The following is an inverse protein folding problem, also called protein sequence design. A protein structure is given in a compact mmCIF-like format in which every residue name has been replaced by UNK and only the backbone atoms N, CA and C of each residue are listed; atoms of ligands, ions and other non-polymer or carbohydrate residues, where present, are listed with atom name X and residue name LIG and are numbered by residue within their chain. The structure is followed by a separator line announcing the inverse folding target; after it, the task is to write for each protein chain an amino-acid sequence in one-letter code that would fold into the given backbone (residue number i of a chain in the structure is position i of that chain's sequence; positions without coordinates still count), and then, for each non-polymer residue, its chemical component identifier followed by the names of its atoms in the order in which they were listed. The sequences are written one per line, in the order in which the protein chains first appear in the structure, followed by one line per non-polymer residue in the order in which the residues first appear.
data_IF_277905769056
#
_entry.id   IF_277905769056
#
_cell.length_a   1.000
_cell.length_b   1.000
_cell.length_c   1.000
_cell.angle_alpha   90.00
_cell.angle_beta   90.00
_cell.angle_gamma   90.00
#
_symmetry.space_group_name_H-M   'P 1'
#
loop_
_entity.id
_entity.type
_entity.pdbx_description
1 polymer ?
#
# COMPACT_ATOMS: atom_id res chain seq x y z
N UNK A 1 8.59 1.43 14.00
CA UNK A 1 8.80 0.04 12.68
C UNK A 1 10.01 0.47 11.85
N UNK A 2 10.07 0.03 10.96
CA UNK A 2 11.03 -0.03 9.81
C UNK A 2 10.12 -0.41 8.39
N UNK A 3 10.35 0.96 6.96
CA UNK A 3 9.78 -0.10 5.96
C UNK A 3 10.88 -0.97 5.25
N UNK A 4 10.46 -1.85 4.88
CA UNK A 4 11.44 -2.67 3.54
C UNK A 4 11.23 -2.32 2.40
N UNK A 5 12.30 -2.10 1.78
CA UNK A 5 11.92 -1.73 0.08
C UNK A 5 11.82 -0.50 0.13
N UNK A 6 10.84 -0.37 -1.26
CA UNK A 6 11.02 0.73 -1.64
C UNK A 6 10.77 0.84 -2.90
N UNK A 7 10.67 2.05 -3.65
CA UNK A 7 10.67 2.19 -5.35
C UNK A 7 12.26 1.68 -6.29
N UNK A 8 13.03 1.82 -5.55
CA UNK A 8 14.60 0.87 -6.15
C UNK A 8 14.71 -0.46 -5.74
N UNK A 9 14.09 -1.45 -4.75
CA UNK A 9 14.23 -2.50 -4.62
C UNK A 9 13.05 -3.73 -5.56
N UNK A 10 14.07 -4.08 -6.14
CA UNK A 10 12.94 -5.50 -6.89
C UNK A 10 13.53 -6.86 -6.67
N UNK A 11 13.25 -6.97 -5.56
CA UNK A 11 13.91 -8.63 -4.58
C UNK A 11 13.11 -9.77 -5.41
N UNK A 12 12.33 -9.27 -6.10
CA UNK A 12 11.95 -11.12 -6.80
C UNK A 12 12.50 -10.92 -8.28
N UNK A 13 12.76 -9.75 -9.02
CA UNK A 13 13.35 -9.69 -10.02
C UNK A 13 14.82 -10.35 -10.17
N UNK A 14 15.56 -9.60 -8.78
CA UNK A 14 16.86 -9.80 -8.59
C UNK A 14 17.08 -11.55 -8.08
N UNK A 15 15.92 -11.46 -8.01
CA UNK A 15 16.13 -13.50 -7.53
C UNK A 15 16.72 -13.40 -5.82
N UNK A 16 16.23 -12.74 -4.96
CA UNK A 16 16.69 -12.79 -3.47
C UNK A 16 15.70 -13.91 -3.06
N UNK A 17 16.50 -14.61 -1.80
CA UNK A 17 15.58 -15.55 -1.19
C UNK A 17 14.62 -14.63 -0.49
N UNK A 18 12.91 -15.24 -0.11
CA UNK A 18 11.95 -14.86 0.69
C UNK A 18 12.34 -14.67 2.30
N UNK A 19 12.83 -16.02 2.29
CA UNK A 19 13.15 -16.93 3.66
C UNK A 19 14.38 -15.93 4.55
N UNK A 20 15.35 -15.78 3.43
CA UNK A 20 16.21 -15.04 3.83
C UNK A 20 16.48 -13.88 4.01
N UNK A 21 16.09 -13.17 3.01
CA UNK A 21 15.56 -11.79 3.31
C UNK A 21 14.54 -11.65 4.20
N UNK A 22 13.63 -12.29 4.96
CA UNK A 22 12.58 -11.81 6.01
C UNK A 22 13.30 -12.29 7.68
N UNK A 23 14.23 -13.28 7.24
CA UNK A 23 15.08 -13.28 8.58
C UNK A 23 16.10 -12.01 8.63
N UNK A 24 16.65 -11.86 7.67
CA UNK A 24 17.84 -10.37 8.05
C UNK A 24 16.40 -9.00 8.32
N UNK A 25 15.79 -8.83 7.80
CA UNK A 25 15.07 -7.77 8.02
C UNK A 25 13.95 -7.58 9.58
N UNK A 26 13.70 -9.17 10.06
CA UNK A 26 13.13 -9.30 11.15
C UNK A 26 14.24 -9.31 12.29
N UNK A 27 15.57 -9.45 12.25
CA UNK A 27 16.43 -9.79 12.91
C UNK A 27 16.87 -7.95 13.26
N UNK A 28 16.67 -7.01 11.97
CA UNK A 28 16.87 -5.75 12.01
C UNK A 28 15.70 -5.25 13.31
N UNK A 29 14.55 -5.53 12.71
CA UNK A 29 13.34 -5.00 13.50
C UNK A 29 13.88 -5.73 15.54
N UNK A 30 14.14 -6.55 15.59
CA UNK A 30 14.59 -6.99 17.18
C UNK A 30 15.86 -6.50 17.93
N UNK A 31 16.37 -6.01 16.96
CA UNK A 31 18.13 -5.59 17.53
C UNK A 31 17.49 -4.01 17.63
N UNK A 32 16.94 -3.10 16.75
CA UNK A 32 16.70 -1.69 17.09
C UNK A 32 15.59 -1.59 17.86
N UNK A 33 15.12 -2.97 18.16
CA UNK A 33 13.44 -2.66 19.32
C UNK A 33 12.70 -1.83 18.71
N UNK A 34 12.32 -2.39 17.58
CA UNK A 34 11.08 -1.64 16.45
C UNK A 34 9.70 -2.45 16.83
N UNK A 35 8.62 -1.81 16.55
CA UNK A 35 7.09 -2.30 16.91
C UNK A 35 6.68 -3.24 16.11
N UNK A 36 7.67 -3.37 14.89
CA UNK A 36 7.13 -4.07 13.30
C UNK A 36 7.95 -3.44 12.34
N UNK A 37 7.44 -4.04 11.14
CA UNK A 37 7.66 -3.89 9.30
C UNK A 37 6.86 -3.67 8.70
N UNK A 38 6.89 -2.53 7.69
CA UNK A 38 5.96 -2.24 6.48
C UNK A 38 6.76 -2.76 5.59
N UNK A 39 5.51 -3.68 4.28
CA UNK A 39 6.39 -4.61 3.61
C UNK A 39 6.30 -3.33 2.40
N UNK A 40 7.08 -2.58 1.99
CA UNK A 40 7.14 -1.58 0.83
C UNK A 40 7.91 -2.21 -0.32
N UNK A 41 6.95 -3.64 -0.81
CA UNK A 41 7.22 -4.23 -1.94
C UNK A 41 6.69 -3.53 -3.34
N UNK A 42 7.91 -2.90 -4.23
CA UNK A 42 7.75 -2.17 -5.35
C UNK A 42 8.45 -2.64 -6.76
N UNK A 43 7.94 -3.89 -6.84
CA UNK A 43 8.84 -5.04 -7.22
C UNK A 43 7.53 -5.52 -8.89
N UNK A 44 7.19 -3.66 -9.48
CA UNK A 44 6.75 -4.18 -10.47
C UNK A 44 6.84 -4.67 -11.90
N UNK A 45 8.00 -5.07 -12.27
CA UNK A 45 8.15 -5.92 -13.24
C UNK A 45 8.23 -7.63 -12.92
N UNK A 46 8.11 -8.11 -11.79
CA UNK A 46 7.94 -9.28 -11.20
C UNK A 46 6.31 -9.68 -11.35
N UNK A 47 5.34 -8.13 -11.06
CA UNK A 47 4.01 -8.29 -11.01
C UNK A 47 3.56 -8.59 -12.26
N UNK A 48 3.94 -7.38 -13.08
CA UNK A 48 3.72 -7.07 -14.43
C UNK A 48 4.08 -8.59 -15.51
N UNK A 49 5.13 -9.55 -15.17
CA UNK A 49 5.37 -10.41 -15.56
C UNK A 49 4.24 -11.40 -15.57
N UNK A 50 3.42 -11.32 -14.53
CA UNK A 50 1.98 -11.96 -14.29
C UNK A 50 2.03 -13.83 -14.52
N UNK A 51 3.61 -14.22 -13.87
CA UNK A 51 3.65 -15.65 -13.32
C UNK A 51 3.77 -16.18 -12.64
N UNK A 52 3.71 -15.23 -11.65
CA UNK A 52 2.37 -15.76 -10.13
C UNK A 52 4.01 -15.71 -8.77
N UNK A 53 5.26 -15.25 -9.56
CA UNK A 53 6.71 -15.21 -8.52
C UNK A 53 6.03 -14.02 -8.04
N UNK A 54 6.19 -12.77 -8.03
CA UNK A 54 5.77 -11.75 -6.75
C UNK A 54 5.33 -12.05 -5.58
N UNK A 55 4.01 -13.06 -6.23
CA UNK A 55 2.93 -13.29 -5.20
C UNK A 55 3.36 -14.53 -4.11
N UNK A 56 4.18 -15.41 -4.71
CA UNK A 56 4.77 -17.12 -4.12
C UNK A 56 5.63 -16.10 -3.04
N UNK A 57 6.51 -15.31 -3.74
CA UNK A 57 8.05 -14.57 -2.99
C UNK A 57 7.51 -13.90 -1.86
N UNK A 58 6.22 -12.85 -2.36
CA UNK A 58 5.26 -12.21 -1.21
C UNK A 58 4.82 -13.15 -0.31
N UNK A 59 3.99 -13.92 -0.27
CA UNK A 59 3.55 -15.19 0.10
C UNK A 59 4.65 -16.04 1.54
N UNK A 60 5.77 -16.56 0.72
CA UNK A 60 6.97 -17.05 1.82
C UNK A 60 7.45 -16.01 2.29
N UNK A 61 8.15 -14.70 2.16
CA UNK A 61 8.14 -13.50 3.03
C UNK A 61 7.53 -13.11 3.94
N UNK A 62 6.17 -13.08 4.20
CA UNK A 62 5.32 -12.86 4.86
C UNK A 62 5.45 -13.86 5.95
N UNK A 63 5.19 -15.03 5.65
CA UNK A 63 4.97 -16.22 6.69
C UNK A 63 6.29 -16.15 7.20
N UNK A 64 7.14 -16.48 6.55
CA UNK A 64 8.77 -16.00 7.36
C UNK A 64 8.63 -14.78 8.44
N UNK A 65 8.16 -13.96 8.14
CA UNK A 65 7.90 -12.28 8.85
C UNK A 65 7.74 -12.81 9.80
N UNK A 66 5.89 -13.61 9.57
CA UNK A 66 5.62 -13.89 11.18
C UNK A 66 5.85 -15.32 12.19
N UNK A 67 7.02 -15.76 11.12
CA UNK A 67 7.56 -16.78 12.63
C UNK A 67 8.62 -15.95 13.15
N UNK A 68 9.21 -15.18 12.93
CA UNK A 68 10.26 -14.05 13.40
C UNK A 68 9.43 -12.97 13.97
N UNK A 69 8.31 -12.71 13.66
CA UNK A 69 7.81 -11.21 14.36
C UNK A 69 6.32 -11.53 14.66
N UNK A 70 5.75 -12.62 15.72
CA UNK A 70 4.91 -12.68 15.73
C UNK A 70 3.53 -11.91 15.87
N UNK A 71 2.48 -11.76 15.21
CA UNK A 71 1.38 -10.95 15.25
C UNK A 71 0.87 -11.43 16.58
N UNK A 72 -0.21 -9.87 17.11
CA UNK A 72 -0.19 -9.56 18.20
C UNK A 72 1.21 -8.88 19.07
N UNK A 73 2.51 -9.02 18.80
CA UNK A 73 3.67 -8.67 19.46
C UNK A 73 4.03 -7.71 18.28
N UNK A 74 4.35 -7.72 17.39
CA UNK A 74 4.69 -6.68 16.09
C UNK A 74 3.29 -6.49 14.81
N UNK A 75 3.36 -5.39 14.76
CA UNK A 75 2.79 -4.89 13.68
C UNK A 75 3.87 -5.29 12.18
N UNK A 76 2.76 -5.90 11.35
CA UNK A 76 3.23 -6.18 10.54
C UNK A 76 2.58 -5.56 8.98
N UNK A 77 3.00 -4.18 8.35
CA UNK A 77 2.23 -4.04 7.13
C UNK A 77 2.26 -3.88 5.86
N UNK A 78 1.45 -3.66 4.69
CA UNK A 78 2.02 -4.11 3.41
C UNK A 78 1.67 -2.19 2.81
N UNK A 79 2.61 -1.98 2.07
CA UNK A 79 2.06 -0.86 1.26
C UNK A 79 1.90 -0.82 -0.30
N UNK A 80 0.81 -1.77 -0.73
CA UNK A 80 0.92 -1.91 -2.16
C UNK A 80 0.29 -0.72 -2.45
N UNK A 81 0.48 -0.74 -3.86
CA UNK A 81 -0.90 0.25 -5.16
C UNK A 81 -2.03 0.29 -4.88
N UNK A 82 -3.01 0.71 -4.64
CA UNK A 82 -4.04 0.19 -5.00
C UNK A 82 -4.60 -0.66 -6.42
N UNK A 83 -3.85 -0.04 -7.61
CA UNK A 83 -3.74 -0.80 -8.90
C UNK A 83 -3.37 -2.18 -8.34
N UNK A 84 -3.08 -2.85 -7.65
CA UNK A 84 -2.43 -4.26 -7.85
C UNK A 84 -3.91 -4.92 -6.92
N UNK A 85 -4.60 -4.22 -6.44
CA UNK A 85 -6.14 -5.38 -6.62
C UNK A 85 -7.28 -5.38 -7.38
N UNK A 86 -7.06 -4.89 -8.66
CA UNK A 86 -7.91 -4.69 -9.79
C UNK A 86 -7.85 -6.42 -9.79
N UNK A 87 -9.03 -7.32 -10.11
CA UNK A 87 -9.08 -8.46 -10.30
C UNK A 87 -8.77 -8.80 -11.50
N UNK A 88 -8.42 -9.90 -12.21
CA UNK A 88 -8.19 -10.43 -12.93
C UNK A 88 -6.84 -9.20 -14.53
N UNK A 89 -6.70 -8.20 -13.77
CA UNK A 89 -5.73 -7.32 -14.14
C UNK A 89 -4.28 -8.16 -14.54
N UNK A 90 -3.92 -9.11 -13.32
CA UNK A 90 -2.37 -8.64 -13.36
C UNK A 90 -2.37 -10.73 -13.48
N UNK A 91 -1.94 -11.27 -14.68
CA UNK A 91 -2.05 -12.67 -14.69
C UNK A 91 -1.58 -13.30 -13.14
N UNK A 92 -0.73 -13.29 -12.69
CA UNK A 92 -0.43 -13.98 -10.93
C UNK A 92 -1.69 -13.40 -10.00
N UNK A 93 -2.52 -12.60 -10.26
CA UNK A 93 -3.53 -11.68 -9.79
C UNK A 93 -2.72 -11.00 -8.43
N UNK A 94 -1.38 -10.76 -8.30
CA UNK A 94 -1.31 -9.49 -7.72
C UNK A 94 -1.33 -9.65 -6.10
N UNK A 95 -2.18 -8.44 -5.83
CA UNK A 95 -2.69 -8.15 -3.86
C UNK A 95 -3.67 -9.19 -3.73
N UNK A 96 -4.65 -9.28 -4.77
CA UNK A 96 -5.42 -10.24 -4.78
C UNK A 96 -4.81 -11.28 -4.29
N UNK A 97 -4.10 -11.59 -4.89
CA UNK A 97 -4.03 -13.76 -4.74
C UNK A 97 -2.76 -13.69 -3.29
N UNK A 98 -2.53 -12.19 -2.73
CA UNK A 98 -1.22 -12.31 -1.75
C UNK A 98 -2.39 -12.42 -0.46
N UNK A 99 -3.40 -11.35 -0.73
CA UNK A 99 -4.59 -11.30 0.10
C UNK A 99 -4.80 -12.62 0.61
N UNK A 100 -5.51 -13.31 -0.23
CA UNK A 100 -6.27 -14.69 -0.05
C UNK A 100 -4.96 -15.90 0.96
N UNK A 101 -3.38 -15.30 -0.04
CA UNK A 101 -2.96 -16.49 0.30
C UNK A 101 -2.47 -15.98 1.82
N UNK A 102 -2.28 -14.97 2.76
CA UNK A 102 -1.20 -14.56 3.45
C UNK A 102 -2.25 -13.46 4.40
N UNK A 103 -3.31 -12.53 3.81
CA UNK A 103 -3.71 -11.62 4.05
C UNK A 103 -4.05 -11.43 5.37
N UNK A 104 -4.66 -13.16 6.32
CA UNK A 104 -5.11 -12.85 8.02
C UNK A 104 -3.67 -12.50 8.77
N UNK A 105 -2.62 -12.79 7.84
CA UNK A 105 -1.12 -12.56 8.72
C UNK A 105 -0.53 -10.93 8.69
N UNK A 106 -1.17 -10.32 8.02
CA UNK A 106 -1.06 -8.75 7.28
C UNK A 106 -1.97 -8.06 8.62
N UNK A 107 -1.55 -6.98 9.17
CA UNK A 107 -2.12 -6.46 10.07
C UNK A 107 -3.11 -4.95 9.45
N UNK A 108 -2.41 -4.50 8.43
CA UNK A 108 -3.09 -3.79 7.33
C UNK A 108 -2.36 -3.44 6.29
N UNK A 109 -3.06 -2.80 5.26
CA UNK A 109 -2.28 -2.24 4.02
C UNK A 109 -2.23 -1.02 3.94
N UNK A 110 -1.59 -0.40 4.08
CA UNK A 110 -0.88 1.00 3.30
C UNK A 110 -1.41 1.62 1.91
N UNK A 111 -2.50 1.81 1.39
CA UNK A 111 -2.64 1.42 0.46
C UNK A 111 -2.57 2.76 -0.78
N UNK A 112 -1.57 2.70 -1.18
CA UNK A 112 -0.78 3.91 -2.05
C UNK A 112 -1.45 3.84 -2.92
N UNK A 113 -2.43 5.38 -2.83
CA UNK A 113 -3.44 5.40 -3.91
C UNK A 113 -2.81 6.98 -4.89
N UNK A 114 -1.62 6.32 -5.14
CA UNK A 114 -0.77 7.29 -5.84
C UNK A 114 0.53 6.42 -6.92
N UNK A 115 0.97 7.17 -7.71
CA UNK A 115 1.80 6.57 -8.34
C UNK A 115 3.75 6.89 -7.98
N UNK A 116 4.32 5.78 -8.03
CA UNK A 116 5.69 6.17 -7.46
C UNK A 116 6.68 7.69 -8.50
N UNK A 117 7.05 8.65 -8.15
CA UNK A 117 8.00 9.08 -9.00
C UNK A 117 9.00 7.99 -9.36
N UNK A 118 9.41 7.66 -10.41
CA UNK A 118 10.27 7.07 -10.57
C UNK A 118 11.07 7.66 -12.00
N UNK A 119 12.12 8.40 -11.96
CA UNK A 119 12.92 8.40 -12.71
C UNK A 119 14.08 6.85 -13.14
N UNK A 120 13.49 6.41 -12.12
CA UNK A 120 14.28 5.22 -11.81
C UNK A 120 13.63 4.01 -12.38
N UNK A 121 12.13 4.04 -13.37
CA UNK A 121 11.78 3.20 -14.15
C UNK A 121 11.38 4.11 -15.21
N UNK A 122 12.39 4.61 -16.26
CA UNK A 122 12.29 5.25 -17.58
C UNK A 122 11.77 4.27 -18.29
N UNK A 123 10.91 2.97 -18.37
CA UNK A 123 10.51 1.96 -18.92
C UNK A 123 9.38 1.43 -18.94
N UNK A 124 8.95 2.13 -17.38
CA UNK A 124 7.46 1.72 -17.58
C UNK A 124 6.30 2.47 -18.57
N UNK A 125 5.83 2.00 -19.67
CA UNK A 125 5.16 2.61 -20.37
C UNK A 125 3.72 2.77 -19.45
N UNK A 126 3.74 3.30 -17.91
CA UNK A 126 2.68 3.40 -17.10
C UNK A 126 2.48 4.79 -16.80
N UNK A 127 2.08 5.59 -18.09
CA UNK A 127 1.11 7.18 -17.22
C UNK A 127 -0.26 6.41 -16.33
N UNK A 128 0.00 6.47 -15.54
CA UNK A 128 -0.94 6.23 -14.35
C UNK A 128 -1.64 7.39 -14.89
N UNK A 129 -2.69 7.65 -15.23
CA UNK A 129 -3.55 8.84 -15.55
C UNK A 129 -3.76 10.04 -14.51
N UNK A 130 -3.05 10.92 -15.29
CA UNK A 130 -3.17 12.17 -14.06
C UNK A 130 -3.94 13.18 -12.89
N UNK A 131 -5.78 11.74 -13.45
CA UNK A 131 -6.21 12.10 -12.97
C UNK A 131 -6.81 10.91 -12.09
N UNK A 132 -6.53 9.59 -12.09
CA UNK A 132 -6.81 8.63 -11.25
C UNK A 132 -6.51 8.89 -9.57
N UNK A 133 -7.51 8.35 -8.56
CA UNK A 133 -7.76 8.80 -6.97
C UNK A 133 -7.35 10.50 -6.50
N UNK A 134 -7.83 11.32 -7.39
CA UNK A 134 -7.25 12.89 -6.96
C UNK A 134 -8.60 13.42 -7.07
N UNK A 135 -10.03 12.48 -7.15
CA UNK A 135 -11.32 13.00 -6.39
C UNK A 135 -11.79 11.73 -5.44
N UNK A 136 -13.05 12.14 -4.58
CA UNK A 136 -13.23 11.84 -3.37
C UNK A 136 -13.80 10.54 -4.34
N UNK A 137 -14.69 10.31 -5.09
CA UNK A 137 -15.73 9.41 -5.83
C UNK A 137 -14.64 8.27 -6.55
N UNK A 138 -13.20 8.79 -7.57
CA UNK A 138 -12.47 8.05 -7.84
C UNK A 138 -11.19 7.40 -6.84
N UNK A 139 -11.44 7.88 -5.70
CA UNK A 139 -10.32 7.78 -4.81
C UNK A 139 -11.46 6.27 -3.85
N UNK A 140 -12.63 7.03 -3.47
CA UNK A 140 -13.44 5.72 -2.36
C UNK A 140 -14.43 4.77 -3.40
N UNK A 141 -14.73 5.74 -4.33
CA UNK A 141 -15.95 4.75 -4.94
C UNK A 141 -16.31 3.76 -6.63
N UNK A 142 -14.89 4.88 -7.36
CA UNK A 142 -15.01 4.35 -8.32
C UNK A 142 -14.04 4.42 -9.48
N UNK A 143 -13.13 3.26 -9.73
CA UNK A 143 -12.02 3.11 -10.36
C UNK A 143 -11.96 3.55 -11.81
N UNK A 144 -10.89 3.98 -12.43
CA UNK A 144 -10.88 3.76 -13.71
C UNK A 144 -10.62 2.81 -14.48
N UNK A 145 -11.26 3.00 -15.64
CA UNK A 145 -10.93 2.00 -16.83
C UNK A 145 -10.04 0.95 -16.64
N UNK A 146 -8.70 1.46 -16.38
CA UNK A 146 -7.49 1.22 -16.99
C UNK A 146 -7.36 0.26 -15.02
N UNK A 147 -7.86 0.59 -14.40
CA UNK A 147 -7.46 -0.02 -13.04
C UNK A 147 -8.88 -0.53 -12.25
N UNK A 148 -9.55 -1.63 -12.69
CA UNK A 148 -11.12 -1.76 -12.48
C UNK A 148 -10.99 -2.43 -11.25
N UNK A 149 -11.53 -1.82 -10.14
CA UNK A 149 -12.43 -1.90 -8.97
C UNK A 149 -10.93 -2.34 -7.92
N UNK A 150 -10.22 -0.55 -7.53
CA UNK A 150 -9.23 -0.29 -7.18
C UNK A 150 -9.56 0.84 -6.78
N UNK A 151 -10.84 1.07 -6.65
CA UNK A 151 -10.92 2.06 -5.11
C UNK A 151 -11.57 1.67 -3.75
N UNK A 152 -11.34 2.65 -2.76
CA UNK A 152 -11.43 1.78 -1.75
C UNK A 152 -12.83 0.79 -1.13
N UNK A 153 -13.76 0.78 -1.69
CA UNK A 153 -15.21 -0.04 -1.44
C UNK A 153 -14.78 -0.90 -2.56
N UNK A 154 -14.83 -0.66 -3.61
CA UNK A 154 -14.18 -1.72 -4.67
C UNK A 154 -13.27 -3.14 -3.83
N UNK A 155 -12.27 -2.42 -3.85
CA UNK A 155 -11.39 -3.59 -2.98
C UNK A 155 -11.99 -3.96 -1.67
N UNK A 156 -12.46 -3.16 -0.99
CA UNK A 156 -13.38 -3.99 0.48
C UNK A 156 -14.70 -5.33 -0.15
N UNK A 157 -15.00 -4.32 -1.21
CA UNK A 157 -15.99 -5.73 -1.60
C UNK A 157 -15.49 -6.71 -2.42
N UNK A 158 -14.33 -7.04 -2.75
CA UNK A 158 -13.34 -7.94 -2.64
C UNK A 158 -12.95 -8.60 -2.25
N UNK A 159 -13.27 -8.37 -0.74
CA UNK A 159 -12.85 -9.75 0.23
C UNK A 159 -11.78 -8.98 1.11
N UNK A 160 -11.40 -8.00 1.18
CA UNK A 160 -10.51 -7.33 2.21
C UNK A 160 -11.41 -6.21 3.45
N UNK A 161 -11.20 -6.79 4.70
CA UNK A 161 -11.64 -5.53 5.57
C UNK A 161 -11.59 -4.41 5.62
N UNK A 162 -12.46 -3.64 5.56
CA UNK A 162 -12.33 -2.01 5.30
C UNK A 162 -11.29 -1.41 6.68
N UNK A 163 -11.25 -1.96 7.89
CA UNK A 163 -11.04 -1.58 8.86
C UNK A 163 -8.54 -1.97 8.07
N UNK A 164 -8.88 -2.61 7.42
CA UNK A 164 -7.28 -2.80 7.00
C UNK A 164 -6.82 -2.25 5.76
N UNK A 165 -8.17 -1.10 5.24
CA UNK A 165 -7.40 -0.69 4.26
C UNK A 165 -7.20 0.58 4.59
N UNK A 166 -6.08 1.26 4.86
CA UNK A 166 -5.42 2.43 5.05
C UNK A 166 -5.56 3.28 4.21
N UNK A 167 -5.79 4.79 3.61
CA UNK A 167 -5.92 5.48 2.51
C UNK A 167 -4.05 5.61 2.97
N UNK A 168 -3.26 5.46 1.47
CA UNK A 168 -2.09 6.27 1.33
C UNK A 168 -1.55 7.59 0.54
N UNK A 169 -1.47 8.96 0.86
CA UNK A 169 -1.08 9.89 -0.48
C UNK A 169 0.05 10.55 -0.34
N UNK A 170 0.48 10.91 -0.94
CA UNK A 170 1.19 11.90 -1.25
C UNK A 170 1.18 13.26 -1.03
N UNK A 171 2.71 13.84 0.35
CA UNK A 171 2.13 15.02 1.00
C UNK A 171 1.79 16.27 0.19
N UNK A 172 2.33 16.77 -1.02
CA UNK A 172 2.63 17.09 -2.05
C UNK A 172 2.78 16.81 -3.35
N UNK A 173 2.67 17.80 -4.50
CA UNK A 173 3.08 17.50 -5.79
C UNK A 173 4.06 16.92 -5.97
N UNK A 174 5.27 17.30 -5.60
CA UNK A 174 6.45 17.04 -5.89
C UNK A 174 6.87 15.23 -5.00
N UNK A 175 6.28 14.93 -4.58
CA UNK A 175 6.45 13.44 -3.98
C UNK A 175 5.56 12.23 -4.38
N UNK A 176 4.92 12.35 -5.74
CA UNK A 176 4.34 11.48 -6.75
C UNK A 176 3.95 11.99 -7.98
N UNK A 177 3.90 10.74 -8.99
CA UNK A 177 4.02 11.27 -10.19
C UNK A 177 2.28 11.94 -10.62
N UNK A 178 1.20 11.07 -9.61
CA UNK A 178 0.07 11.59 -9.70
C UNK A 178 -0.66 11.10 -8.51
N UNK A 179 -2.06 11.09 -8.18
CA UNK A 179 -2.78 10.92 -6.75
C UNK A 179 -2.98 11.85 -5.64
N UNK A 180 -1.99 13.33 -6.02
CA UNK A 180 -2.03 14.17 -4.75
C UNK A 180 -3.74 14.85 -4.56
N UNK A 181 -3.80 15.12 -3.37
CA UNK A 181 -5.28 15.63 -3.38
C UNK A 181 -4.70 16.81 -1.83
N UNK A 182 -5.20 17.96 -2.09
CA UNK A 182 -5.73 18.99 -0.71
C UNK A 182 -5.71 18.42 0.11
N UNK A 183 -5.04 18.86 1.55
CA UNK A 183 -5.37 18.35 3.20
C UNK A 183 -6.66 18.93 3.10
N UNK A 184 -7.19 19.44 2.59
CA UNK A 184 -9.09 19.88 2.84
C UNK A 184 -9.60 18.74 2.13
N UNK A 185 -9.40 18.66 0.98
CA UNK A 185 -10.32 18.08 0.05
C UNK A 185 -10.37 15.95 0.51
N UNK A 186 -8.96 15.62 0.87
CA UNK A 186 -8.58 14.56 1.61
C UNK A 186 -9.48 14.47 2.56
N UNK A 187 -9.61 15.41 3.75
CA UNK A 187 -10.59 15.17 5.10
C UNK A 187 -11.78 14.99 4.88
N UNK A 188 -12.35 15.86 3.58
CA UNK A 188 -13.15 15.52 3.45
C UNK A 188 -13.86 14.15 2.51
N UNK A 189 -13.08 13.69 1.95
CA UNK A 189 -13.32 12.42 1.67
C UNK A 189 -13.33 11.09 2.85
N UNK A 190 -12.08 11.46 3.51
CA UNK A 190 -12.28 10.32 4.97
C UNK A 190 -13.48 10.80 5.78
N UNK A 191 -13.86 11.71 5.46
CA UNK A 191 -15.11 12.05 6.29
C UNK A 191 -16.75 11.31 5.57
N UNK A 192 -16.57 11.14 4.40
CA UNK A 192 -17.41 10.41 3.49
C UNK A 192 -17.12 9.15 3.82
N UNK A 193 -15.78 8.45 3.70
CA UNK A 193 -15.57 7.03 3.49
C UNK A 193 -16.06 6.58 5.05
N UNK A 194 -15.62 7.67 6.07
CA UNK A 194 -16.49 6.91 7.86
C UNK A 194 -17.66 6.78 7.80
N UNK A 195 -18.33 7.92 6.94
CA UNK A 195 -19.97 7.81 6.98
C UNK A 195 -20.54 7.16 6.39
N UNK A 196 -19.34 6.11 5.58
CA UNK A 196 -19.85 4.37 5.02
C UNK A 196 -19.50 3.30 5.71
N UNK A 197 -18.88 3.46 6.71
CA UNK A 197 -18.39 2.14 7.68
C UNK A 197 -16.80 2.00 7.56
N UNK A 198 -15.70 2.95 7.10
CA UNK A 198 -14.45 2.66 7.10
C UNK A 198 -13.83 3.64 8.45
N UNK A 199 -13.00 2.68 9.15
CA UNK A 199 -12.26 3.38 10.19
C UNK A 199 -10.77 2.90 10.20
N UNK A 200 -10.32 2.64 9.11
CA UNK A 200 -8.59 2.12 9.21
C UNK A 200 -7.37 3.73 9.18
N UNK A 201 -7.98 4.73 8.48
CA UNK A 201 -6.94 5.63 8.95
C UNK A 201 -6.08 6.10 7.68
N UNK A 202 -5.08 7.25 7.88
CA UNK A 202 -4.60 7.73 6.72
C UNK A 202 -2.83 7.22 6.77
N UNK A 203 -2.28 6.87 5.40
CA UNK A 203 -0.93 7.28 5.69
C UNK A 203 -0.71 8.28 4.74
N UNK A 204 0.98 8.49 4.57
CA UNK A 204 1.46 10.13 3.93
C UNK A 204 2.84 9.48 3.76
N UNK A 205 2.71 9.89 2.29
CA UNK A 205 4.64 9.95 1.46
C UNK A 205 4.91 11.23 1.05
N UNK A 206 5.58 12.23 2.00
CA UNK A 206 6.13 11.58 2.81
C UNK A 206 6.82 12.61 4.24
N UNK A 207 7.28 12.15 5.24
CA UNK A 207 8.09 13.31 5.87
C UNK A 207 9.34 13.92 5.40
N UNK A 208 9.25 14.70 5.94
CA UNK A 208 9.01 16.38 6.37
C UNK A 208 7.83 16.50 6.24
N UNK A 209 7.40 16.14 4.70
CA UNK A 209 6.48 17.25 3.83
C UNK A 209 5.14 17.34 4.52
N UNK A 210 4.78 16.24 5.00
CA UNK A 210 3.56 15.99 6.10
C UNK A 210 3.36 16.00 7.69
N UNK A 211 3.85 16.59 8.53
CA UNK A 211 4.42 17.01 9.72
C UNK A 211 3.02 17.27 10.36
N UNK A 212 2.90 17.36 12.05
CA UNK A 212 1.88 17.58 12.73
C UNK A 212 0.60 18.35 12.40
N UNK A 213 1.17 19.22 11.27
CA UNK A 213 -0.58 20.18 11.09
C UNK A 213 -1.04 19.68 10.34
N UNK A 214 -0.58 18.93 8.91
CA UNK A 214 -1.03 17.70 7.99
C UNK A 214 -1.89 16.53 8.82
N UNK A 215 -1.30 16.38 9.69
CA UNK A 215 -1.93 14.77 10.57
C UNK A 215 -2.81 15.51 11.21
N UNK A 216 -3.19 16.77 11.85
CA UNK A 216 -4.38 17.54 12.71
C UNK A 216 -5.62 18.03 11.59
N UNK A 217 -5.00 18.76 10.54
CA UNK A 217 -5.76 18.82 9.62
C UNK A 217 -6.25 18.00 8.89
N UNK A 218 -5.94 16.83 8.51
CA UNK A 218 -6.06 15.88 7.40
C UNK A 218 -7.63 15.00 8.18
N UNK A 219 -6.90 14.52 9.42
CA UNK A 219 -8.14 14.07 10.56
C UNK A 219 -9.29 14.65 10.76
N UNK A 220 -9.09 16.19 10.95
CA UNK A 220 -10.11 16.99 11.77
C UNK A 220 -11.45 16.84 11.25
N UNK A 221 -12.00 16.11 10.26
CA UNK A 221 -13.43 15.92 9.75
C UNK A 221 -13.75 14.32 9.89
N UNK A 222 -12.90 13.36 10.14
CA UNK A 222 -13.29 11.94 10.34
C UNK A 222 -12.93 11.49 11.30
N UNK A 223 -12.05 11.93 12.03
CA UNK A 223 -11.24 12.00 13.91
C UNK A 223 -10.90 12.96 14.43
N UNK A 224 -11.74 13.67 14.42
CA UNK A 224 -11.92 15.13 15.44
C UNK A 224 -11.09 14.50 16.80
N UNK A 225 -10.29 15.41 17.36
CA UNK A 225 -9.96 15.30 18.91
C UNK A 225 -10.70 16.10 19.66
#
# INVERSE_FOLDING_TARGET
MVSAFGATDAPTSVGLDPVATANTMAAWVKQYGLDGIDVDYEDFNAINAGDGKAEAWLTSFTKQLRVQLPQGTYILTHAPVAPWFSPNKFGGGAYVTINKAVGHLIDWYNLQVCTPLSSAYPQTNFSYGTSEYTTCDGLLSTSSSTWPNSALFQIAASGIPLSKLVIGKPATTGDASNGFMSTATLAGCLQQAKGRGWNAGVMVWEFPDAAASWIRDVRSQAFPE
#
